data_IF_911706796379
#
_entry.id   IF_911706796379
#
_cell.length_a   1.000
_cell.length_b   1.000
_cell.length_c   1.000
_cell.angle_alpha   90.00
_cell.angle_beta   90.00
_cell.angle_gamma   90.00
#
_symmetry.space_group_name_H-M   'P 1'
#
loop_
_entity.id
_entity.type
_entity.pdbx_description
1 polymer ?
#
# COMPACT_ATOMS: atom_id res chain seq x y z
N UNK A 1 7.53 14.90 9.74
CA UNK A 1 6.91 13.92 9.26
C UNK A 1 7.98 13.24 8.07
N UNK A 2 9.87 12.36 8.56
CA UNK A 2 10.54 12.13 7.53
C UNK A 2 10.32 10.88 6.82
N UNK A 3 9.64 10.28 6.13
CA UNK A 3 9.62 9.29 5.52
C UNK A 3 10.74 8.70 5.38
N UNK A 4 11.67 7.86 5.94
CA UNK A 4 12.12 6.40 5.83
C UNK A 4 11.74 5.80 4.65
N UNK A 5 12.17 5.74 3.65
CA UNK A 5 12.31 4.50 2.63
C UNK A 5 13.38 3.81 2.72
N UNK A 6 12.51 2.85 3.18
CA UNK A 6 13.93 1.57 3.17
C UNK A 6 13.20 0.68 2.42
N UNK A 7 14.16 0.30 1.11
CA UNK A 7 14.04 -1.01 0.16
C UNK A 7 14.51 -1.92 0.45
N UNK A 8 13.82 -2.51 1.20
CA UNK A 8 14.49 -3.58 2.23
C UNK A 8 13.57 -5.33 1.63
N UNK A 9 13.90 -5.42 0.47
CA UNK A 9 13.35 -6.98 0.16
C UNK A 9 13.87 -7.62 0.63
N UNK A 10 13.76 -9.07 1.39
CA UNK A 10 14.16 -10.18 1.90
C UNK A 10 15.47 -11.05 1.11
N UNK A 11 15.34 -10.66 -0.38
CA UNK A 11 15.72 -11.39 -1.45
C UNK A 11 16.01 -9.74 -2.16
N UNK A 12 17.26 -9.90 -2.87
CA UNK A 12 17.67 -8.93 -4.03
C UNK A 12 17.38 -9.60 -5.03
N UNK A 13 16.10 -8.81 -5.75
CA UNK A 13 15.90 -9.63 -7.09
C UNK A 13 15.48 -8.22 -7.94
N UNK A 14 15.78 -9.10 -9.49
CA UNK A 14 14.96 -8.20 -10.79
C UNK A 14 13.93 -9.38 -11.26
N UNK A 15 12.83 -7.97 -11.33
CA UNK A 15 11.60 -8.31 -11.69
C UNK A 15 11.28 -9.12 -13.27
N UNK A 16 12.19 -9.05 -14.11
CA UNK A 16 12.85 -9.79 -15.30
C UNK A 16 13.01 -11.77 -14.51
N UNK A 17 13.19 -12.21 -14.01
CA UNK A 17 14.45 -13.11 -13.50
C UNK A 17 13.51 -14.34 -12.44
N UNK A 18 12.23 -13.54 -12.34
CA UNK A 18 11.34 -14.83 -11.58
C UNK A 18 9.89 -14.95 -12.45
N UNK A 19 9.51 -15.62 -12.27
CA UNK A 19 7.85 -15.70 -12.88
C UNK A 19 7.27 -14.61 -11.60
N UNK A 20 5.77 -13.99 -12.10
CA UNK A 20 4.82 -13.47 -11.41
C UNK A 20 4.64 -13.80 -10.03
N UNK A 21 4.63 -15.53 -9.96
CA UNK A 21 3.92 -16.60 -8.64
C UNK A 21 4.77 -16.48 -7.83
N UNK A 22 6.42 -16.47 -8.17
CA UNK A 22 7.48 -16.12 -7.48
C UNK A 22 7.65 -15.16 -6.78
N UNK A 23 7.81 -13.82 -7.78
CA UNK A 23 7.40 -12.92 -7.13
C UNK A 23 6.37 -12.38 -5.84
N UNK A 24 5.25 -13.06 -6.24
CA UNK A 24 4.13 -12.09 -5.16
C UNK A 24 4.38 -13.21 -3.95
N UNK A 25 4.86 -14.98 -3.91
CA UNK A 25 5.02 -15.26 -2.53
C UNK A 25 6.23 -14.50 -2.22
N UNK A 26 7.01 -14.49 -3.14
CA UNK A 26 8.70 -13.17 -1.84
C UNK A 26 8.04 -12.26 -1.27
N UNK A 27 6.94 -11.47 -2.14
CA UNK A 27 6.57 -10.21 -1.72
C UNK A 27 5.97 -10.39 -0.61
N UNK A 28 4.82 -11.61 -0.21
CA UNK A 28 4.25 -11.70 0.97
C UNK A 28 5.04 -12.80 1.99
N UNK A 29 6.09 -13.33 1.76
CA UNK A 29 6.75 -13.71 2.96
C UNK A 29 8.19 -12.83 3.34
N UNK A 30 8.02 -11.13 2.74
CA UNK A 30 8.57 -10.74 2.92
C UNK A 30 8.11 -9.37 3.81
N UNK A 31 6.70 -9.75 3.64
CA UNK A 31 5.53 -8.35 4.40
C UNK A 31 5.54 -9.49 6.00
N UNK A 32 5.10 -10.67 5.73
CA UNK A 32 5.15 -11.80 6.90
C UNK A 32 6.18 -11.55 7.76
N UNK A 33 7.49 -11.28 7.26
CA UNK A 33 8.87 -11.38 7.97
C UNK A 33 8.90 -10.48 8.34
N UNK A 34 8.82 -8.92 8.23
CA UNK A 34 8.79 -7.38 8.17
C UNK A 34 7.74 -7.27 9.26
N UNK A 35 6.60 -7.55 9.15
CA UNK A 35 5.70 -7.27 10.12
C UNK A 35 4.44 -8.36 10.03
N UNK A 36 4.77 -9.37 11.32
CA UNK A 36 4.15 -10.75 11.56
C UNK A 36 3.16 -10.51 11.84
N UNK A 37 1.64 -11.22 11.31
CA UNK A 37 0.43 -11.02 11.37
C UNK A 37 -0.36 -11.00 12.75
N UNK A 38 0.86 -11.42 13.97
CA UNK A 38 0.68 -12.21 15.19
C UNK A 38 0.35 -10.63 16.02
N UNK A 39 1.77 -9.81 15.36
CA UNK A 39 1.85 -8.93 16.14
C UNK A 39 1.55 -7.41 15.57
N UNK A 40 1.05 -7.17 14.23
CA UNK A 40 1.01 -6.22 13.28
C UNK A 40 -0.57 -6.24 12.68
N UNK A 41 -1.52 -5.30 12.97
CA UNK A 41 -2.33 -5.40 11.98
C UNK A 41 -2.00 -4.80 10.78
N UNK A 42 -2.70 -5.76 9.64
CA UNK A 42 -2.26 -5.01 8.05
C UNK A 42 -3.09 -4.28 7.43
N UNK A 43 -3.13 -3.76 6.93
CA UNK A 43 -4.42 -2.18 6.50
C UNK A 43 -3.72 -2.96 4.90
N UNK A 44 -4.94 -3.43 4.18
CA UNK A 44 -4.71 -3.46 2.68
C UNK A 44 -5.13 -2.44 1.65
N UNK A 45 -4.74 -1.23 1.10
CA UNK A 45 -5.46 0.06 0.35
C UNK A 45 -5.02 -0.57 -0.98
N UNK A 46 -5.81 -0.46 -1.54
CA UNK A 46 -6.64 -1.01 -2.97
C UNK A 46 -7.54 0.05 -4.01
N UNK A 47 -7.35 0.22 -4.93
CA UNK A 47 -7.92 0.83 -5.93
C UNK A 47 -8.93 0.16 -5.79
N UNK A 48 -10.06 0.84 -5.78
CA UNK A 48 -11.79 0.67 -6.21
C UNK A 48 -11.69 1.31 -7.23
N UNK A 49 -12.76 0.77 -8.36
CA UNK A 49 -13.80 0.98 -9.32
C UNK A 49 -15.12 0.93 -8.61
N UNK A 50 -15.56 2.49 -7.66
CA UNK A 50 -16.79 2.61 -8.28
C UNK A 50 -17.97 3.74 -8.72
N UNK A 51 -19.17 3.08 -9.58
CA UNK A 51 -19.46 3.79 -10.67
C UNK A 51 -18.98 4.21 -11.75
N UNK A 52 -18.10 3.43 -12.22
CA UNK A 52 -16.93 3.86 -13.31
C UNK A 52 -16.49 5.32 -12.70
N UNK A 53 -15.88 5.53 -11.72
CA UNK A 53 -15.47 6.51 -10.92
C UNK A 53 -14.24 6.10 -10.11
N UNK A 54 -13.16 6.90 -10.68
CA UNK A 54 -11.98 6.74 -9.56
C UNK A 54 -12.52 6.60 -7.81
N UNK A 55 -12.69 5.15 -7.78
CA UNK A 55 -12.49 5.11 -5.66
C UNK A 55 -11.21 4.67 -5.39
N UNK A 56 -11.45 4.84 -4.22
CA UNK A 56 -10.29 4.13 -2.48
C UNK A 56 -11.04 3.08 -1.88
N UNK A 57 -9.85 2.30 -1.80
CA UNK A 57 -10.92 1.46 -1.17
C UNK A 57 -9.33 0.80 0.49
N UNK A 58 -10.47 0.26 1.51
CA UNK A 58 -9.51 -0.06 2.48
C UNK A 58 -10.05 -1.47 3.35
N UNK A 59 -8.80 -2.65 3.58
CA UNK A 59 -9.24 -3.55 3.96
C UNK A 59 -8.29 -4.19 5.09
N UNK A 60 -8.66 -4.17 6.19
CA UNK A 60 -8.13 -5.17 7.17
C UNK A 60 -9.39 -5.94 7.90
N UNK A 61 -8.62 -6.91 8.90
CA UNK A 61 -9.60 -7.87 9.87
C UNK A 61 -10.26 -7.08 10.59
N UNK A 62 -10.08 -5.76 10.91
CA UNK A 62 -11.03 -4.68 11.78
C UNK A 62 -11.93 -4.10 10.76
N UNK A 63 -12.18 -3.72 9.92
CA UNK A 63 -12.59 -3.15 8.90
C UNK A 63 -12.49 -2.96 7.25
N UNK A 64 -14.03 -3.02 6.53
CA UNK A 64 -13.57 -2.69 5.15
C UNK A 64 -14.37 -1.52 4.66
N UNK A 65 -13.87 -0.21 4.04
CA UNK A 65 -14.45 0.22 3.23
C UNK A 65 -14.15 0.92 2.47
N UNK A 66 -15.10 1.32 1.92
CA UNK A 66 -15.23 2.17 0.06
C UNK A 66 -15.34 3.70 0.02
N UNK A 67 -14.53 4.29 -0.80
CA UNK A 67 -14.62 6.10 -0.86
C UNK A 67 -14.80 5.59 -2.06
N UNK A 68 -15.79 6.79 -2.73
CA UNK A 68 -15.67 7.53 -4.06
C UNK A 68 -14.97 9.06 -4.05
N UNK A 69 -14.01 8.80 -4.97
CA UNK A 69 -12.90 10.29 -4.71
C UNK A 69 -13.44 10.66 -5.88
N UNK A 70 -13.95 10.69 -6.81
CA UNK A 70 -14.81 11.13 -7.72
C UNK A 70 -14.38 11.62 -9.46
N UNK A 71 -15.18 11.23 -10.32
CA UNK A 71 -14.66 11.63 -12.16
C UNK A 71 -13.07 12.28 -12.19
N UNK A 72 -12.98 13.31 -11.79
CA UNK A 72 -11.35 14.26 -11.82
C UNK A 72 -10.14 13.77 -10.97
N UNK A 73 -10.08 12.50 -10.46
CA UNK A 73 -9.20 12.48 -9.60
C UNK A 73 -8.48 11.49 -9.99
N UNK A 74 -6.99 11.47 -9.80
CA UNK A 74 -5.79 10.76 -10.43
C UNK A 74 -5.47 9.15 -9.76
N UNK A 75 -5.27 8.24 -10.36
CA UNK A 75 -4.59 7.37 -9.63
C UNK A 75 -4.22 7.64 -7.97
N UNK A 76 -3.08 8.48 -8.02
CA UNK A 76 -2.39 9.10 -6.68
C UNK A 76 -3.64 9.38 -6.18
N UNK A 77 -4.38 10.38 -6.18
CA UNK A 77 -5.73 10.96 -5.37
C UNK A 77 -6.19 9.37 -4.53
N UNK A 78 -6.57 8.71 -5.40
CA UNK A 78 -7.37 7.89 -5.07
C UNK A 78 -6.89 6.85 -3.60
N UNK A 79 -5.21 6.55 -3.93
CA UNK A 79 -4.50 6.20 -3.25
C UNK A 79 -3.83 6.99 -1.54
N UNK A 80 -3.99 8.48 -1.93
CA UNK A 80 -4.04 9.17 -0.92
C UNK A 80 -5.98 9.35 -0.21
N UNK A 81 -6.20 9.17 -0.72
CA UNK A 81 -7.65 9.10 -0.18
C UNK A 81 -7.58 7.85 0.09
N UNK A 82 -7.22 6.30 0.26
CA UNK A 82 -7.53 5.37 0.65
C UNK A 82 -6.42 5.26 1.91
N UNK A 83 -5.61 6.11 1.73
CA UNK A 83 -4.57 6.41 3.28
C UNK A 83 -5.26 7.04 4.56
N UNK A 84 -5.74 7.91 3.76
CA UNK A 84 -6.76 8.90 4.38
C UNK A 84 -7.51 8.20 5.20
N UNK A 85 -8.36 7.46 4.25
CA UNK A 85 -9.53 6.51 5.36
C UNK A 85 -9.38 5.48 5.98
N UNK A 86 -7.99 4.53 6.08
CA UNK A 86 -7.49 3.96 6.88
C UNK A 86 -7.18 4.75 8.07
N UNK A 87 -6.55 5.88 7.86
CA UNK A 87 -6.19 6.62 9.33
C UNK A 87 -7.45 7.09 10.00
N UNK A 88 -8.16 7.53 9.25
CA UNK A 88 -9.01 8.21 9.91
C UNK A 88 -10.43 7.14 10.35
N UNK A 89 -10.22 5.68 9.64
CA UNK A 89 -11.33 4.46 10.76
C UNK A 89 -10.26 4.12 11.80
N UNK A 90 -8.67 3.89 11.83
CA UNK A 90 -7.87 3.71 12.88
C UNK A 90 -8.26 4.71 13.96
N UNK A 91 -8.32 6.30 13.73
CA UNK A 91 -8.50 7.20 14.90
C UNK A 91 -9.89 6.85 15.92
N UNK A 92 -11.07 6.86 14.79
CA UNK A 92 -12.14 6.28 14.98
C UNK A 92 -12.25 5.65 15.88
N UNK A 93 -11.50 4.52 16.76
CA UNK A 93 -11.24 3.31 17.27
C UNK A 93 -10.82 3.75 18.43
N UNK A 94 -11.89 2.96 19.55
CA UNK A 94 -11.56 3.03 20.72
C UNK A 94 -10.39 2.07 21.48
N UNK A 95 -10.12 1.29 20.84
CA UNK A 95 -8.80 0.12 21.16
C UNK A 95 -8.32 -0.11 19.20
N UNK A 96 -7.05 0.23 19.19
CA UNK A 96 -6.40 0.61 18.04
C UNK A 96 -4.97 -1.11 18.53
N UNK A 97 -4.68 -1.32 17.96
CA UNK A 97 -3.50 -2.66 17.85
C UNK A 97 -2.07 -1.61 18.00
N UNK A 98 -1.64 -2.08 19.09
CA UNK A 98 -0.32 -1.09 19.24
C UNK A 98 0.69 -1.20 17.91
N UNK A 99 0.54 -2.30 16.99
CA UNK A 99 1.49 -1.93 15.69
C UNK A 99 0.54 -1.94 14.63
N UNK A 100 0.86 -1.31 13.92
CA UNK A 100 -0.18 -1.23 12.33
C UNK A 100 0.57 -1.08 11.15
N UNK A 101 0.48 -1.56 10.25
CA UNK A 101 1.35 -1.21 8.74
C UNK A 101 0.27 -1.44 7.78
N UNK A 102 0.51 -0.07 6.90
CA UNK A 102 -0.28 0.05 5.76
C UNK A 102 0.68 -0.79 4.55
N UNK A 103 -0.49 -1.28 3.82
CA UNK A 103 0.45 -2.10 2.74
C UNK A 103 -0.67 -1.38 1.43
N UNK A 104 0.70 -0.40 0.81
CA UNK A 104 -0.35 0.24 -0.34
C UNK A 104 0.30 -0.39 -2.06
N UNK A 105 -0.19 -0.40 -2.74
CA UNK A 105 0.43 -0.77 -4.26
C UNK A 105 1.48 0.95 -4.81
N UNK A 106 1.03 1.46 -4.25
CA UNK A 106 2.15 2.82 -4.92
C UNK A 106 2.88 2.70 -5.92
N UNK A 107 2.48 2.30 -7.10
CA UNK A 107 2.85 1.66 -8.09
C UNK A 107 3.48 2.97 -8.99
N UNK A 108 3.13 4.30 -8.89
CA UNK A 108 3.56 5.83 -8.85
C UNK A 108 5.00 6.18 -8.51
N UNK A 109 4.88 5.76 -6.99
CA UNK A 109 6.59 6.01 -5.78
C UNK A 109 7.42 5.27 -6.64
N UNK A 110 7.65 4.10 -6.97
CA UNK A 110 7.91 3.39 -7.70
C UNK A 110 8.47 4.29 -9.07
N UNK A 111 7.85 4.31 -10.09
CA UNK A 111 7.84 5.18 -10.91
C UNK A 111 8.71 6.28 -11.09
N UNK A 112 8.36 7.26 -9.74
CA UNK A 112 9.08 8.45 -8.89
C UNK A 112 10.09 8.33 -9.57
N UNK A 113 10.29 7.27 -7.97
CA UNK A 113 11.96 6.53 -8.01
C UNK A 113 12.50 6.49 -8.88
N UNK A 114 12.00 5.51 -9.73
CA UNK A 114 12.46 4.62 -11.47
C UNK A 114 13.14 6.35 -11.96
N UNK A 115 12.11 7.29 -12.11
CA UNK A 115 12.55 8.39 -13.40
C UNK A 115 13.26 9.53 -12.76
N UNK A 116 13.73 9.23 -11.38
CA UNK A 116 15.23 10.02 -10.87
C UNK A 116 16.07 9.37 -11.23
N UNK A 117 16.17 8.33 -11.03
CA UNK A 117 18.17 7.53 -11.62
C UNK A 117 18.35 8.04 -12.99
N UNK A 118 17.05 8.19 -13.82
CA UNK A 118 17.63 8.35 -14.98
C UNK A 118 18.08 9.94 -15.38
N UNK A 119 17.85 10.74 -14.25
CA UNK A 119 18.56 12.05 -14.43
C UNK A 119 19.77 12.15 -13.96
N UNK A 120 20.49 11.42 -13.87
CA UNK A 120 22.21 11.30 -13.54
C UNK A 120 23.05 11.04 -14.19
N UNK A 121 22.31 10.44 -15.23
CA UNK A 121 23.53 9.91 -16.84
C UNK A 121 23.84 11.24 -17.53
#
# INVERSE_FOLDING_TARGET
MVLDVWLDLILNMRKNDFCPIALHAIALETINTCYPPDEWLHIYTYRSLLDFTQGAAVFCDLFSKNLHVGSHKTHYDGEIEAIRLALHQLSARLSTPDKTVILSDLSFALQALASNQDKQS
#
